data_IF_569178374955
#
_entry.id   IF_569178374955
#
_cell.length_a   1.000
_cell.length_b   1.000
_cell.length_c   1.000
_cell.angle_alpha   90.00
_cell.angle_beta   90.00
_cell.angle_gamma   90.00
#
_symmetry.space_group_name_H-M   'P 1'
#
loop_
_entity.id
_entity.type
_entity.pdbx_description
1 polymer ?
#
# COMPACT_ATOMS: atom_id res chain seq x y z
N UNK A 1 39.76 -36.08 37.45
CA UNK A 1 38.93 -34.91 36.32
C UNK A 1 37.96 -33.79 36.63
N UNK A 2 38.86 -32.82 36.48
CA UNK A 2 38.27 -31.40 36.98
C UNK A 2 37.26 -31.06 36.05
N UNK A 3 35.63 -31.47 36.97
CA UNK A 3 34.40 -31.10 36.01
C UNK A 3 34.15 -29.69 36.37
N UNK A 4 34.91 -28.67 36.59
CA UNK A 4 34.19 -27.07 36.99
C UNK A 4 34.76 -26.72 35.35
N UNK A 5 35.56 -26.43 34.60
CA UNK A 5 35.94 -25.98 33.71
C UNK A 5 34.70 -26.26 32.09
N UNK A 6 33.99 -27.24 32.41
CA UNK A 6 33.06 -27.55 31.34
C UNK A 6 31.67 -26.89 31.34
N UNK A 7 31.25 -26.16 32.84
CA UNK A 7 30.09 -24.93 33.39
C UNK A 7 30.11 -23.89 32.89
N UNK A 8 31.45 -23.24 33.08
CA UNK A 8 31.89 -21.49 32.73
C UNK A 8 31.72 -21.74 30.90
N UNK A 9 32.29 -22.66 30.29
CA UNK A 9 32.39 -22.70 29.14
C UNK A 9 31.05 -22.56 28.43
N UNK A 10 30.28 -23.32 29.14
CA UNK A 10 28.61 -23.34 28.14
C UNK A 10 28.14 -22.25 29.04
N UNK A 11 28.21 -21.30 29.93
CA UNK A 11 27.50 -20.09 30.31
C UNK A 11 28.27 -19.06 29.15
N UNK A 12 29.50 -19.04 28.92
CA UNK A 12 30.19 -18.01 27.84
C UNK A 12 28.96 -17.99 26.38
N UNK A 13 29.28 -19.89 26.12
CA UNK A 13 28.24 -19.74 24.96
C UNK A 13 26.69 -19.21 24.80
N UNK A 14 26.40 -19.73 25.65
CA UNK A 14 24.76 -19.13 25.74
C UNK A 14 25.05 -17.16 25.87
N UNK A 15 25.36 -16.75 26.78
CA UNK A 15 26.22 -15.51 26.64
C UNK A 15 26.15 -14.77 25.06
N UNK A 16 27.07 -15.63 24.47
CA UNK A 16 27.42 -15.17 23.07
C UNK A 16 26.29 -15.44 22.14
N UNK A 17 25.17 -16.72 22.03
CA UNK A 17 24.13 -16.55 20.92
C UNK A 17 23.17 -15.29 22.01
N UNK A 18 22.93 -15.54 22.80
CA UNK A 18 22.58 -14.13 23.10
C UNK A 18 22.43 -12.86 23.07
N UNK A 19 23.46 -12.30 22.40
CA UNK A 19 24.66 -11.31 22.06
C UNK A 19 24.18 -11.45 20.37
N UNK A 20 23.95 -12.12 19.77
CA UNK A 20 24.10 -12.27 18.34
C UNK A 20 22.67 -12.24 17.65
N UNK A 21 21.36 -12.89 18.47
CA UNK A 21 20.06 -12.43 18.52
C UNK A 21 19.65 -11.33 18.65
N UNK A 22 20.29 -10.47 19.81
CA UNK A 22 19.93 -9.70 19.86
C UNK A 22 20.52 -8.36 19.15
N UNK A 23 21.94 -8.77 18.49
CA UNK A 23 21.90 -7.48 17.81
C UNK A 23 21.46 -7.61 16.31
N UNK A 24 21.08 -8.76 15.49
CA UNK A 24 20.20 -8.79 14.82
C UNK A 24 18.74 -8.20 14.60
N UNK A 25 18.14 -8.37 16.07
CA UNK A 25 16.87 -7.34 16.48
C UNK A 25 16.67 -5.64 16.45
N UNK A 26 17.95 -5.38 16.77
CA UNK A 26 18.49 -3.82 16.65
C UNK A 26 19.09 -3.42 15.26
N UNK A 27 19.21 -4.03 14.05
CA UNK A 27 19.57 -3.77 12.89
C UNK A 27 17.84 -3.44 12.10
N UNK A 28 17.11 -4.26 12.56
CA UNK A 28 16.16 -4.74 11.81
C UNK A 28 15.14 -3.25 12.03
N UNK A 29 15.14 -2.54 13.03
CA UNK A 29 14.51 -1.42 13.62
C UNK A 29 15.28 -0.36 12.80
N UNK A 30 16.10 -0.35 11.96
CA UNK A 30 17.15 0.70 10.93
C UNK A 30 16.41 0.85 9.74
N UNK A 31 15.80 0.02 9.10
CA UNK A 31 15.55 -0.21 8.28
C UNK A 31 13.52 0.33 7.63
N UNK A 32 13.08 0.82 9.08
CA UNK A 32 11.28 0.90 8.90
C UNK A 32 11.42 2.41 9.35
N UNK A 33 12.13 3.34 9.59
CA UNK A 33 12.49 5.12 9.75
C UNK A 33 12.30 5.67 8.31
N UNK A 34 12.19 5.35 7.37
CA UNK A 34 11.39 6.17 6.09
C UNK A 34 10.30 6.34 6.29
N UNK A 35 9.80 7.11 6.89
CA UNK A 35 8.42 7.56 7.45
C UNK A 35 8.35 8.72 6.04
N UNK A 36 7.83 9.24 4.96
CA UNK A 36 7.79 9.77 4.34
C UNK A 36 7.64 11.54 5.34
N UNK A 37 8.14 12.57 5.33
CA UNK A 37 7.80 14.03 5.60
C UNK A 37 6.83 14.31 4.53
N UNK A 38 5.57 14.52 4.62
CA UNK A 38 4.53 15.10 4.34
C UNK A 38 4.85 16.60 4.78
N UNK A 39 5.33 17.47 4.22
CA UNK A 39 5.95 18.85 4.09
C UNK A 39 3.81 19.51 3.91
N UNK A 40 3.66 20.10 5.27
CA UNK A 40 2.28 20.35 4.70
C UNK A 40 2.96 22.31 4.34
N UNK A 41 2.50 22.14 3.08
CA UNK A 41 2.64 23.47 2.60
C UNK A 41 1.35 24.10 2.32
N UNK A 42 0.97 24.60 3.21
CA UNK A 42 -0.13 25.38 3.74
C UNK A 42 -0.03 26.84 2.71
N UNK A 43 -0.24 27.29 1.52
CA UNK A 43 -0.56 28.02 0.77
C UNK A 43 -1.87 28.07 0.15
N UNK A 44 -2.51 28.39 0.33
CA UNK A 44 -3.64 29.64 -0.58
C UNK A 44 -4.54 30.03 0.40
N UNK A 45 -4.58 31.35 0.35
CA UNK A 45 -5.53 32.46 0.72
C UNK A 45 -5.49 33.65 0.24
N UNK A 46 -5.40 33.91 -1.10
CA UNK A 46 -5.43 35.15 -1.55
C UNK A 46 -6.40 35.42 -2.62
N UNK A 47 -7.66 36.49 -2.06
CA UNK A 47 -9.05 36.75 -2.91
C UNK A 47 -8.55 36.95 -4.36
N UNK A 48 -9.75 36.71 -5.04
CA UNK A 48 -9.40 37.71 -6.35
C UNK A 48 -10.17 39.00 -6.51
N UNK A 49 -8.65 39.95 -7.02
CA UNK A 49 -8.71 41.28 -7.21
C UNK A 49 -8.65 41.99 -8.51
N UNK A 50 -9.68 41.78 -9.65
CA UNK A 50 -9.49 42.69 -10.76
C UNK A 50 -8.06 42.69 -11.88
N UNK A 51 -8.25 42.74 -12.99
CA UNK A 51 -7.59 43.55 -13.92
C UNK A 51 -6.66 44.45 -13.99
N UNK A 52 -5.59 44.36 -14.44
CA UNK A 52 -4.93 45.51 -15.42
C UNK A 52 -3.99 45.16 -16.78
N UNK A 53 -3.97 45.54 -17.76
CA UNK A 53 -3.16 45.10 -18.63
C UNK A 53 -1.58 45.72 -18.85
N UNK A 54 -0.92 44.83 -19.30
CA UNK A 54 1.03 45.31 -20.20
C UNK A 54 1.63 44.68 -19.90
N UNK A 55 2.39 44.03 -20.43
CA UNK A 55 3.53 43.74 -21.31
C UNK A 55 4.69 43.17 -20.67
N UNK A 56 5.47 42.02 -21.05
CA UNK A 56 6.88 42.14 -20.77
C UNK A 56 7.75 41.65 -19.66
N UNK A 57 7.85 40.78 -19.39
CA UNK A 57 9.97 40.59 -18.93
C UNK A 57 10.37 38.97 -19.44
N UNK A 58 11.31 39.08 -20.68
CA UNK A 58 11.86 37.71 -21.17
C UNK A 58 12.36 36.98 -19.75
N UNK A 59 12.32 35.64 -19.69
CA UNK A 59 13.59 34.88 -19.25
C UNK A 59 12.93 33.35 -18.74
N UNK A 60 12.67 32.41 -19.52
CA UNK A 60 12.69 30.97 -18.96
C UNK A 60 13.79 30.07 -19.46
N UNK A 61 15.25 29.57 -19.05
CA UNK A 61 16.00 28.89 -19.19
C UNK A 61 15.23 27.95 -19.30
N UNK A 62 16.07 27.13 -20.58
CA UNK A 62 15.31 25.81 -21.00
C UNK A 62 15.68 24.65 -20.06
N UNK A 63 14.98 24.72 -19.50
CA UNK A 63 15.18 23.25 -18.31
C UNK A 63 14.81 22.37 -19.32
N UNK A 64 15.77 21.10 -19.44
CA UNK A 64 15.60 20.28 -20.13
C UNK A 64 14.49 19.07 -19.45
N UNK A 65 13.39 19.11 -19.71
CA UNK A 65 11.85 18.43 -18.90
C UNK A 65 12.39 17.04 -19.22
N UNK A 66 12.86 16.33 -18.01
CA UNK A 66 12.81 15.20 -17.21
C UNK A 66 11.65 14.60 -18.26
N UNK A 67 10.90 13.70 -18.97
CA UNK A 67 9.91 13.11 -19.47
C UNK A 67 9.22 12.92 -18.01
N UNK A 68 8.04 14.09 -18.25
CA UNK A 68 7.01 13.58 -17.21
C UNK A 68 6.46 12.52 -17.41
N UNK A 69 7.12 11.23 -16.86
CA UNK A 69 6.52 9.81 -17.48
C UNK A 69 4.65 9.86 -16.76
N UNK A 70 3.99 9.90 -17.67
CA UNK A 70 2.61 10.43 -17.41
C UNK A 70 2.33 8.89 -16.89
N UNK A 71 1.73 9.08 -15.53
CA UNK A 71 1.33 7.54 -15.03
C UNK A 71 -0.26 7.72 -14.99
N UNK A 72 -0.73 6.61 -16.37
CA UNK A 72 -1.95 6.54 -16.86
C UNK A 72 -2.59 5.25 -15.75
N UNK A 73 -3.88 5.38 -15.24
CA UNK A 73 -4.46 4.48 -14.36
C UNK A 73 -4.83 3.20 -15.46
N UNK A 74 -4.25 1.95 -15.13
CA UNK A 74 -4.73 0.95 -15.80
C UNK A 74 -6.06 -0.38 -15.38
N UNK A 75 -6.66 -0.58 -15.73
CA UNK A 75 -7.86 -1.07 -15.93
C UNK A 75 -7.39 -2.71 -16.13
N UNK A 76 -8.04 -3.60 -15.32
CA UNK A 76 -7.70 -5.15 -15.84
C UNK A 76 -9.24 -5.76 -15.05
N UNK A 77 -9.34 -6.49 -16.24
CA UNK A 77 -10.68 -8.02 -16.11
C UNK A 77 -10.45 -8.97 -15.96
N UNK A 78 -11.29 -9.76 -14.66
CA UNK A 78 -11.48 -11.01 -15.11
C UNK A 78 -11.77 -11.70 -14.06
N UNK A 79 -11.66 -12.83 -12.79
CA UNK A 79 -12.19 -13.55 -11.87
C UNK A 79 -11.36 -14.18 -11.06
N UNK A 80 -11.05 -13.74 -9.63
CA UNK A 80 -10.48 -13.65 -8.56
C UNK A 80 -11.30 -14.36 -7.39
N UNK A 81 -10.92 -15.00 -6.92
CA UNK A 81 -11.49 -15.26 -5.58
C UNK A 81 -10.46 -15.43 -4.47
N UNK A 82 -10.67 -14.23 -3.63
CA UNK A 82 -9.38 -13.82 -2.76
C UNK A 82 -10.07 -14.13 -1.25
N UNK A 83 -8.99 -14.24 -0.27
CA UNK A 83 -9.63 -13.86 0.93
C UNK A 83 -9.46 -12.85 1.30
N UNK A 84 -9.68 -11.68 1.98
CA UNK A 84 -9.82 -10.47 2.68
C UNK A 84 -10.34 -10.08 4.00
N UNK A 85 -9.81 -8.91 4.27
CA UNK A 85 -10.19 -8.29 5.51
C UNK A 85 -10.50 -6.66 6.03
N UNK A 86 -11.13 -5.91 6.77
CA UNK A 86 -11.15 -5.16 6.73
C UNK A 86 -10.16 -4.37 7.44
N UNK A 87 -9.51 -3.53 7.00
CA UNK A 87 -8.62 -2.31 7.47
C UNK A 87 -9.24 -1.11 8.23
N UNK A 88 -10.36 -0.46 7.27
CA UNK A 88 -10.49 0.65 7.25
C UNK A 88 -11.56 0.78 6.54
N UNK A 89 -12.50 1.66 6.86
CA UNK A 89 -13.81 2.04 6.19
C UNK A 89 -13.61 3.65 5.72
N UNK A 90 -13.52 4.21 4.44
CA UNK A 90 -13.31 5.20 3.66
C UNK A 90 -14.92 5.46 2.82
N UNK A 91 -15.89 6.59 3.63
CA UNK A 91 -17.46 6.90 3.12
C UNK A 91 -17.84 5.94 2.54
N UNK A 92 -18.21 5.45 1.17
CA UNK A 92 -18.98 4.09 0.67
C UNK A 92 -17.66 2.98 0.10
N UNK A 93 -16.38 3.23 0.51
CA UNK A 93 -14.89 2.03 -0.07
C UNK A 93 -14.47 1.55 1.05
N UNK A 94 -14.19 0.58 0.87
CA UNK A 94 -13.40 -0.47 2.03
C UNK A 94 -12.53 -0.93 1.72
N UNK A 95 -11.52 -0.17 2.44
CA UNK A 95 -9.72 -0.77 2.57
C UNK A 95 -9.68 -2.44 3.14
N UNK A 96 -9.20 -3.06 2.49
CA UNK A 96 -9.09 -4.37 2.67
C UNK A 96 -7.78 -5.23 1.94
N UNK A 97 -7.00 -5.40 3.67
CA UNK A 97 -6.10 -6.38 3.13
C UNK A 97 -6.40 -7.67 2.60
N UNK A 98 -5.84 -8.13 1.67
CA UNK A 98 -5.62 -9.38 0.93
C UNK A 98 -4.71 -10.63 1.21
N UNK A 99 -4.70 -11.40 1.62
CA UNK A 99 -3.74 -12.91 2.08
C UNK A 99 -2.94 -12.55 0.90
N UNK A 100 -1.63 -13.13 1.68
CA UNK A 100 -0.37 -13.00 0.81
C UNK A 100 -0.78 -13.93 -0.55
N UNK A 101 -1.24 -14.93 -0.17
CA UNK A 101 -1.39 -16.00 -1.04
C UNK A 101 -2.35 -16.31 -2.00
N UNK A 102 -3.24 -15.18 -1.93
CA UNK A 102 -4.41 -14.82 -2.90
C UNK A 102 -3.58 -13.64 -4.02
N UNK A 103 -2.91 -12.66 -3.38
CA UNK A 103 -2.50 -11.64 -4.24
C UNK A 103 -2.33 -11.98 -5.57
N UNK A 104 -1.55 -13.22 -5.88
CA UNK A 104 -1.46 -13.42 -7.49
C UNK A 104 -2.16 -14.31 -8.42
N UNK A 105 -3.52 -14.62 -7.22
CA UNK A 105 -5.02 -14.38 -8.27
C UNK A 105 -5.41 -13.51 -8.85
N UNK A 106 -5.25 -11.84 -8.64
CA UNK A 106 -5.65 -11.13 -8.86
C UNK A 106 -5.67 -11.26 -10.22
N UNK A 107 -6.75 -10.35 -10.55
CA UNK A 107 -6.53 -9.77 -12.40
C UNK A 107 -5.70 -8.93 -12.92
N UNK A 108 -4.43 -9.21 -12.81
CA UNK A 108 -3.44 -7.90 -12.99
C UNK A 108 -2.10 -8.17 -13.93
N UNK A 109 -1.51 -7.90 -14.42
CA UNK A 109 -0.37 -8.08 -15.46
C UNK A 109 0.67 -8.04 -14.91
N UNK A 110 1.25 -7.19 -13.79
CA UNK A 110 2.66 -8.12 -12.53
C UNK A 110 2.20 -8.22 -11.32
N UNK A 111 2.56 -9.38 -10.96
CA UNK A 111 2.50 -9.86 -9.57
C UNK A 111 3.58 -9.35 -8.63
N UNK A 112 4.77 -9.18 -9.32
CA UNK A 112 6.42 -9.15 -9.18
C UNK A 112 5.92 -7.76 -8.16
N UNK A 113 5.22 -6.98 -8.10
CA UNK A 113 5.15 -5.31 -7.87
C UNK A 113 4.64 -5.68 -6.08
N UNK A 114 3.38 -6.57 -6.18
CA UNK A 114 2.58 -6.27 -5.26
C UNK A 114 3.16 -6.86 -4.02
N UNK A 115 3.46 -5.82 -2.80
CA UNK A 115 4.13 -6.23 -1.41
C UNK A 115 3.28 -7.11 -1.25
N UNK A 116 4.11 -7.79 0.15
CA UNK A 116 3.38 -8.72 1.24
C UNK A 116 2.64 -8.25 2.16
N UNK A 117 2.17 -6.84 1.81
CA UNK A 117 1.33 -6.21 2.62
C UNK A 117 0.13 -5.20 1.58
N UNK A 118 -0.22 -6.13 0.97
CA UNK A 118 -1.28 -5.59 -0.45
C UNK A 118 -2.43 -5.10 0.26
N UNK A 119 -2.61 -3.91 0.60
CA UNK A 119 -4.15 -3.27 0.78
C UNK A 119 -4.60 -2.72 -0.69
N UNK A 120 -5.93 -3.22 -1.02
CA UNK A 120 -7.03 -2.30 -2.14
C UNK A 120 -8.20 -1.75 -1.32
N UNK A 121 -8.63 -0.41 -2.05
CA UNK A 121 -9.73 -0.20 -1.92
C UNK A 121 -10.98 -0.60 -2.69
N UNK A 122 -11.99 -1.33 -2.07
CA UNK A 122 -13.15 -1.79 -2.65
C UNK A 122 -14.08 -1.06 -2.64
N UNK A 123 -13.86 -0.67 -4.01
CA UNK A 123 -15.40 0.62 -4.37
C UNK A 123 -16.64 0.32 -4.43
N UNK A 124 -17.24 -1.10 -4.66
CA UNK A 124 -18.66 -1.46 -5.16
C UNK A 124 -18.89 -2.29 -4.39
N UNK A 125 -18.75 -2.30 -2.99
CA UNK A 125 -19.26 -3.52 -2.00
C UNK A 125 -20.59 -3.44 -1.69
N UNK A 126 -21.44 -4.73 -1.86
CA UNK A 126 -23.09 -5.25 -1.41
C UNK A 126 -23.08 -4.93 -0.11
N UNK A 127 -24.14 -4.55 0.72
CA UNK A 127 -24.75 -4.79 1.98
C UNK A 127 -24.15 -5.67 2.11
N UNK A 128 -24.07 -7.05 1.66
CA UNK A 128 -23.76 -8.23 2.29
C UNK A 128 -22.41 -8.53 2.41
N UNK A 129 -21.68 -7.97 1.73
CA UNK A 129 -19.97 -8.23 1.60
C UNK A 129 -19.26 -6.95 2.84
N UNK A 130 -20.12 -5.70 2.87
CA UNK A 130 -19.93 -5.18 4.34
C UNK A 130 -20.41 -5.42 5.57
N UNK A 131 -21.72 -6.44 5.48
CA UNK A 131 -21.66 -6.93 7.20
C UNK A 131 -20.77 -7.56 6.88
N UNK A 132 -20.15 -8.66 5.78
CA UNK A 132 -19.28 -9.62 6.09
C UNK A 132 -17.79 -9.34 6.40
N UNK A 133 -17.43 -8.27 5.78
CA UNK A 133 -16.15 -7.49 6.26
C UNK A 133 -15.89 -6.70 7.44
N UNK A 134 -16.93 -6.16 8.12
CA UNK A 134 -17.04 -5.55 9.55
C UNK A 134 -16.74 -6.58 10.44
N UNK A 135 -16.73 -7.61 10.42
CA UNK A 135 -16.44 -9.01 11.49
C UNK A 135 -15.49 -9.24 11.45
N UNK A 136 -14.62 -9.15 9.93
CA UNK A 136 -13.18 -9.78 9.70
C UNK A 136 -12.23 -9.54 10.15
N UNK A 137 -11.01 -10.53 10.38
CA UNK A 137 -9.75 -10.38 11.03
C UNK A 137 -8.72 -10.96 10.20
N UNK A 138 -7.57 -11.22 10.10
CA UNK A 138 -6.40 -11.83 9.95
C UNK A 138 -7.03 -13.35 9.77
N UNK A 139 -6.80 -13.96 11.12
CA UNK A 139 -7.43 -15.05 11.69
C UNK A 139 -8.55 -15.69 10.70
N UNK A 140 -9.13 -14.86 10.57
CA UNK A 140 -10.82 -14.94 10.04
C UNK A 140 -11.32 -13.96 8.92
N UNK A 141 -10.68 -14.23 7.25
CA UNK A 141 -10.98 -13.55 6.61
C UNK A 141 -12.12 -14.11 6.12
N UNK A 142 -12.69 -12.97 4.97
CA UNK A 142 -14.21 -13.10 4.07
C UNK A 142 -13.29 -13.74 2.84
N UNK A 143 -14.33 -14.75 1.97
CA UNK A 143 -13.73 -14.59 0.66
C UNK A 143 -14.73 -13.89 -0.36
N UNK A 144 -13.80 -13.05 -0.93
CA UNK A 144 -14.52 -12.20 -1.87
C UNK A 144 -14.22 -12.69 -3.66
N UNK A 145 -15.03 -12.57 -4.44
CA UNK A 145 -14.80 -13.00 -6.22
C UNK A 145 -14.44 -11.06 -6.40
N UNK A 146 -13.40 -11.26 -6.77
CA UNK A 146 -13.23 -9.60 -7.20
C UNK A 146 -13.12 -9.85 -8.85
N UNK A 147 -13.77 -8.86 -9.98
CA UNK A 147 -13.94 -8.93 -11.02
C UNK A 147 -13.39 -7.75 -12.02
N UNK A 148 -12.57 -7.18 -11.07
CA UNK A 148 -12.07 -5.29 -11.64
C UNK A 148 -11.16 -5.31 -10.72
N UNK A 149 -9.81 -5.36 -11.28
CA UNK A 149 -8.27 -4.55 -10.84
C UNK A 149 -8.64 -3.22 -11.52
N UNK A 150 -8.27 -2.02 -10.27
CA UNK A 150 -7.55 -0.92 -11.08
C UNK A 150 -6.06 -0.62 -10.18
N UNK A 151 -5.01 -0.51 -11.52
CA UNK A 151 -4.04 -0.41 -10.72
C UNK A 151 -4.05 2.19 -11.13
N UNK A 152 -3.76 2.37 -10.07
CA UNK A 152 -3.90 3.80 -9.40
C UNK A 152 -2.54 4.54 -9.23
N UNK A 153 -2.06 4.95 -9.89
CA UNK A 153 -0.83 5.49 -9.91
C UNK A 153 0.02 6.20 -8.77
N UNK A 154 -0.86 6.77 -8.05
CA UNK A 154 -0.14 7.20 -6.57
C UNK A 154 -0.93 7.17 -5.51
N UNK A 155 -2.29 6.14 -5.75
CA UNK A 155 -3.34 5.79 -4.48
C UNK A 155 -3.23 4.40 -4.13
N UNK A 156 -3.60 3.97 -3.78
CA UNK A 156 -4.10 2.34 -2.89
C UNK A 156 -5.29 1.95 -4.38
N UNK A 157 -4.47 0.56 -5.04
CA UNK A 157 -5.25 0.06 -6.02
C UNK A 157 -6.89 -0.42 -5.81
N UNK A 158 -7.57 0.08 -6.59
CA UNK A 158 -8.99 0.05 -6.68
C UNK A 158 -9.53 -1.89 -7.14
N UNK A 159 -10.07 -2.59 -6.57
CA UNK A 159 -10.62 -3.53 -7.12
C UNK A 159 -12.16 -3.82 -6.66
N UNK A 160 -12.67 -4.32 -7.30
CA UNK A 160 -14.30 -4.17 -7.61
C UNK A 160 -15.14 -5.95 -7.86
N UNK A 161 -16.06 -5.99 -7.01
CA UNK A 161 -17.25 -6.66 -6.94
C UNK A 161 -17.63 -7.02 -8.63
N UNK A 162 -17.84 -5.89 -9.26
CA UNK A 162 -18.12 -5.82 -10.84
C UNK A 162 -16.93 -6.05 -11.53
N UNK A 163 -17.48 -6.18 -13.26
CA UNK A 163 -16.09 -5.79 -13.94
C UNK A 163 -15.66 -4.34 -13.97
N UNK A 164 -14.47 -4.46 -14.34
CA UNK A 164 -13.75 -2.82 -14.21
C UNK A 164 -13.91 -2.54 -15.36
N UNK A 165 -15.04 -2.52 -16.68
CA UNK A 165 -15.39 -1.28 -17.22
C UNK A 165 -16.91 -1.18 -17.13
N UNK A 166 -17.39 -1.56 -15.58
CA UNK A 166 -18.81 -1.19 -14.84
C UNK A 166 -18.05 -0.15 -13.79
N UNK A 167 -17.06 -0.63 -13.23
CA UNK A 167 -17.29 -0.37 -11.21
C UNK A 167 -16.25 0.85 -11.77
N UNK A 168 -15.10 1.42 -12.87
CA UNK A 168 -14.40 2.10 -13.11
C UNK A 168 -14.72 3.28 -13.83
N UNK A 169 -15.64 2.70 -14.52
CA UNK A 169 -16.36 4.17 -15.64
C UNK A 169 -16.79 5.35 -15.46
N UNK A 170 -16.40 5.73 -14.26
CA UNK A 170 -16.16 7.33 -13.86
C UNK A 170 -15.35 7.78 -13.70
N UNK A 171 -14.25 8.44 -14.92
CA UNK A 171 -13.41 9.25 -15.14
C UNK A 171 -13.41 10.58 -16.22
#
# INVERSE_FOLDING_TARGET
>A
MNKNISSEFAFGLILLIAIIIGGIFLMTDRLGSREYQYVSEANIIEKPTSFNKQINVSFTKKEIGKPVVECKPRYFEGEAEVRAWLISENDKNLNVKIKNEDIEKLPTTKTDSLNANFIATLIDPTDEVRRDLQDSSEDRPVNLIIHGYAQICQDVPAVSIKQATIAFKKG
#
